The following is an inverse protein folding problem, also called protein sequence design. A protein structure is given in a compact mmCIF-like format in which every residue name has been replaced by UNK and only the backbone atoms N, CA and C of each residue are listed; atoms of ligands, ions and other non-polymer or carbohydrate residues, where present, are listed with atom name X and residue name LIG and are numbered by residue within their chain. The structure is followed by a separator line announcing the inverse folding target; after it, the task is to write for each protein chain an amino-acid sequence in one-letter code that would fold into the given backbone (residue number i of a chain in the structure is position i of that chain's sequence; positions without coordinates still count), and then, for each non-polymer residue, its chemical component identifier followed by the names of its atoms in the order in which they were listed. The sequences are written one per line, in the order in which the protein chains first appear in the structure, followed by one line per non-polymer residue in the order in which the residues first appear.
data_IF_995174374155
#
_entry.id   IF_995174374155
#
_cell.length_a   1.000
_cell.length_b   1.000
_cell.length_c   1.000
_cell.angle_alpha   90.00
_cell.angle_beta   90.00
_cell.angle_gamma   90.00
#
_symmetry.space_group_name_H-M   'P 1'
#
loop_
_entity.id
_entity.type
_entity.pdbx_description
1 polymer ?
#
# COMPACT_ATOMS: atom_id res chain seq x y z
N UNK A 1 15.07 -51.36 -10.23
CA UNK A 1 15.63 -50.09 -9.90
C UNK A 1 14.66 -49.14 -9.90
N UNK A 2 14.33 -48.65 -8.92
CA UNK A 2 13.20 -47.94 -8.37
C UNK A 2 14.14 -46.18 -8.08
N UNK A 3 13.81 -45.69 -9.35
CA UNK A 3 14.20 -43.97 -9.53
C UNK A 3 12.46 -43.47 -8.44
N UNK A 4 12.98 -42.98 -7.18
CA UNK A 4 11.91 -42.25 -6.60
C UNK A 4 12.33 -40.81 -7.08
N UNK A 5 11.64 -40.35 -7.99
CA UNK A 5 11.34 -38.95 -8.48
C UNK A 5 10.85 -38.09 -7.70
N UNK A 6 11.59 -37.20 -6.71
CA UNK A 6 11.49 -36.21 -6.37
C UNK A 6 10.80 -34.81 -7.12
N UNK A 7 9.66 -34.87 -6.81
CA UNK A 7 8.69 -34.12 -7.41
C UNK A 7 9.10 -32.09 -6.37
N UNK A 8 10.32 -31.80 -7.05
CA UNK A 8 10.64 -30.44 -6.47
C UNK A 8 8.85 -29.57 -6.49
N UNK A 9 8.76 -29.13 -5.32
CA UNK A 9 7.33 -28.31 -5.48
C UNK A 9 8.25 -26.45 -6.04
N UNK A 10 8.25 -26.23 -6.79
CA UNK A 10 8.99 -25.19 -7.25
C UNK A 10 7.27 -24.03 -6.89
N UNK A 11 8.20 -23.14 -5.99
CA UNK A 11 7.33 -22.19 -5.55
C UNK A 11 6.31 -21.51 -6.32
N UNK A 12 5.21 -21.61 -6.99
CA UNK A 12 4.49 -21.11 -7.73
C UNK A 12 4.50 -19.20 -7.35
N UNK A 13 5.33 -18.71 -8.77
CA UNK A 13 5.43 -17.40 -8.42
C UNK A 13 3.68 -16.87 -9.08
N UNK A 14 3.31 -16.21 -8.35
CA UNK A 14 2.16 -15.63 -8.60
C UNK A 14 2.07 -13.84 -9.00
N UNK A 15 1.54 -13.74 -9.60
CA UNK A 15 1.06 -11.92 -9.63
C UNK A 15 1.01 -11.64 -7.91
N UNK A 16 1.32 -10.80 -7.66
CA UNK A 16 1.03 -9.91 -6.72
C UNK A 16 0.10 -8.64 -6.76
N UNK A 17 -1.09 -9.12 -6.17
CA UNK A 17 -2.62 -8.33 -6.10
C UNK A 17 -2.17 -7.12 -5.08
N UNK A 18 -0.96 -6.71 -4.58
CA UNK A 18 -1.04 -5.50 -3.63
C UNK A 18 0.34 -5.37 -3.25
N UNK A 19 0.37 -4.91 -2.40
CA UNK A 19 1.57 -4.63 -1.19
C UNK A 19 1.51 -3.56 -0.28
N UNK A 20 1.92 -3.83 1.09
CA UNK A 20 1.98 -3.14 2.24
C UNK A 20 3.30 -2.60 2.39
N UNK A 21 3.12 -1.62 2.66
CA UNK A 21 4.06 -0.26 3.11
C UNK A 21 4.28 -0.13 4.72
N UNK A 22 4.73 -0.10 5.44
CA UNK A 22 5.62 0.95 6.92
C UNK A 22 6.52 1.82 5.96
N UNK A 23 6.07 2.85 7.43
CA UNK A 23 6.88 4.07 7.48
C UNK A 23 8.03 3.39 8.58
N UNK A 24 9.42 4.23 8.22
CA UNK A 24 10.79 3.61 9.23
C UNK A 24 10.13 3.53 10.75
N UNK A 25 9.51 4.41 11.10
CA UNK A 25 9.29 4.43 12.65
C UNK A 25 7.62 3.30 12.97
N UNK A 26 7.07 2.63 12.33
CA UNK A 26 6.37 1.94 11.82
C UNK A 26 4.98 2.36 12.85
N UNK A 27 4.98 3.61 12.53
CA UNK A 27 3.36 4.18 13.07
C UNK A 27 2.72 4.48 11.90
N UNK A 28 2.83 4.18 10.72
CA UNK A 28 1.78 3.76 9.49
C UNK A 28 1.90 2.83 8.66
N UNK A 29 0.71 2.45 8.39
CA UNK A 29 1.00 0.96 7.50
C UNK A 29 -0.27 1.61 6.19
N UNK A 30 0.46 1.20 4.70
CA UNK A 30 -0.18 1.58 4.06
C UNK A 30 -0.37 0.37 3.11
N UNK A 31 -1.71 -0.01 2.86
CA UNK A 31 -1.88 -1.23 1.68
C UNK A 31 -2.45 -0.99 0.91
N UNK A 32 -2.36 -1.37 -0.47
CA UNK A 32 -2.42 -1.61 -1.97
C UNK A 32 -2.70 -2.56 -2.12
N UNK A 33 -4.06 -2.60 -2.73
CA UNK A 33 -4.59 -3.76 -3.44
C UNK A 33 -5.16 -3.88 -4.12
N UNK A 34 -5.28 -4.27 -5.31
CA UNK A 34 -6.54 -4.70 -6.82
C UNK A 34 -7.82 -5.12 -6.01
N UNK A 35 -9.33 -4.15 -6.42
CA UNK A 35 -10.45 -5.11 -6.15
C UNK A 35 -10.84 -5.81 -7.24
N UNK A 36 -11.78 -6.59 -6.73
CA UNK A 36 -12.30 -7.45 -8.05
C UNK A 36 -13.36 -6.83 -9.36
N UNK A 37 -13.59 -5.75 -8.33
CA UNK A 37 -14.38 -4.45 -9.38
C UNK A 37 -13.19 -3.75 -10.36
N UNK A 38 -11.72 -3.65 -10.34
CA UNK A 38 -10.67 -2.83 -11.53
C UNK A 38 -10.48 -1.69 -10.43
N UNK A 39 -11.28 -1.16 -9.31
CA UNK A 39 -10.38 -0.11 -8.17
C UNK A 39 -9.55 -0.83 -7.25
N UNK A 40 -8.15 -0.03 -7.33
CA UNK A 40 -7.28 0.25 -6.65
C UNK A 40 -7.74 0.56 -5.24
N UNK A 41 -7.98 0.02 -4.26
CA UNK A 41 -7.84 0.81 -2.67
C UNK A 41 -6.56 1.11 -2.12
N UNK A 42 -6.24 2.05 -1.61
CA UNK A 42 -5.12 2.35 -0.80
C UNK A 42 -5.99 2.82 0.79
N UNK A 43 -5.52 1.93 1.85
CA UNK A 43 -5.88 1.68 2.83
C UNK A 43 -4.85 2.34 3.92
N UNK A 44 -4.75 3.33 4.71
CA UNK A 44 -3.89 3.85 5.59
C UNK A 44 -4.08 2.78 7.02
N UNK A 45 -3.30 2.84 8.30
CA UNK A 45 -3.90 2.52 9.53
C UNK A 45 -2.78 2.57 10.64
N UNK A 46 -2.98 2.52 11.76
CA UNK A 46 -1.81 2.84 12.63
C UNK A 46 -1.67 1.21 13.06
N UNK A 47 -0.44 1.06 13.06
CA UNK A 47 -0.45 -0.52 13.62
C UNK A 47 -0.08 -0.54 14.60
N UNK A 48 0.38 0.21 15.67
CA UNK A 48 0.22 0.35 17.05
C UNK A 48 -1.11 0.01 17.58
N UNK A 49 -1.86 -0.05 17.16
CA UNK A 49 -3.77 -0.12 18.12
C UNK A 49 -3.92 -1.79 18.16
N UNK A 50 -3.60 -2.16 18.75
CA UNK A 50 -3.82 -3.53 19.05
C UNK A 50 -5.40 -4.18 18.29
N UNK A 51 -6.14 -3.56 18.35
CA UNK A 51 -7.68 -3.67 18.14
C UNK A 51 -7.62 -3.37 16.53
N UNK A 52 -7.41 -4.50 15.89
CA UNK A 52 -7.96 -4.61 14.16
C UNK A 52 -7.56 -3.21 13.59
N UNK A 53 -6.20 -3.32 13.10
CA UNK A 53 -5.38 -2.11 12.38
C UNK A 53 -6.77 -0.81 12.62
N UNK A 54 -6.60 -0.08 12.96
CA UNK A 54 -7.42 1.25 12.97
C UNK A 54 -7.18 1.73 11.52
N UNK A 55 -8.39 1.47 10.56
CA UNK A 55 -8.64 2.41 9.10
C UNK A 55 -8.24 4.11 9.61
N UNK A 56 -7.48 4.34 9.38
CA UNK A 56 -6.56 5.75 8.80
C UNK A 56 -7.52 6.92 8.00
N UNK A 57 -7.72 6.02 6.72
CA UNK A 57 -8.41 6.55 5.53
C UNK A 57 -8.83 5.22 4.58
N UNK A 58 -9.94 5.37 3.73
CA UNK A 58 -9.50 4.65 2.16
C UNK A 58 -10.26 5.24 1.12
N UNK A 59 -9.17 5.16 -0.13
CA UNK A 59 -9.67 6.13 -0.91
C UNK A 59 -9.35 5.06 -2.20
N UNK A 60 -10.72 5.02 -2.43
CA UNK A 60 -11.64 4.33 -4.23
C UNK A 60 -11.13 4.92 -4.92
N UNK A 61 -10.76 5.82 -5.02
CA UNK A 61 -10.24 6.19 -6.92
C UNK A 61 -8.89 6.99 -6.18
N UNK A 62 -7.97 5.21 -7.16
CA UNK A 62 -6.58 5.67 -7.10
C UNK A 62 -6.37 5.74 -8.66
N UNK A 63 -5.55 6.69 -8.93
CA UNK A 63 -5.18 6.77 -10.32
C UNK A 63 -3.87 6.48 -10.08
N UNK A 64 -3.34 4.36 -10.26
CA UNK A 64 -2.39 4.29 -10.84
C UNK A 64 -1.69 4.37 -12.08
N UNK A 65 -0.67 4.85 -12.37
CA UNK A 65 0.39 4.95 -13.62
C UNK A 65 1.37 3.68 -12.87
N UNK A 66 1.12 2.53 -13.66
CA UNK A 66 1.76 1.29 -13.61
C UNK A 66 3.24 1.96 -14.83
N UNK A 67 4.78 2.60 -14.56
CA UNK A 67 5.13 2.23 -15.69
C UNK A 67 6.23 0.97 -15.54
N UNK A 68 6.98 0.83 -16.59
CA UNK A 68 8.17 -0.15 -16.99
C UNK A 68 9.04 -0.29 -15.38
N UNK A 69 9.13 0.86 -14.82
CA UNK A 69 9.98 1.08 -13.25
C UNK A 69 9.27 1.45 -12.35
N UNK A 70 8.19 2.21 -12.08
CA UNK A 70 7.50 2.20 -11.00
C UNK A 70 5.54 2.03 -10.91
N UNK A 71 5.34 2.22 -9.97
CA UNK A 71 4.07 2.21 -9.88
C UNK A 71 3.42 3.74 -9.02
N UNK A 72 2.93 4.30 -9.33
CA UNK A 72 2.33 5.52 -8.52
C UNK A 72 0.63 5.35 -8.16
N UNK A 73 0.84 5.59 -6.97
CA UNK A 73 -0.95 5.61 -6.57
C UNK A 73 -1.56 6.66 -5.94
N UNK A 74 -2.36 7.65 -6.73
CA UNK A 74 -2.72 8.67 -5.91
C UNK A 74 -3.77 8.83 -5.45
N UNK A 75 -3.77 9.12 -3.96
CA UNK A 75 -5.16 8.70 -3.51
C UNK A 75 -5.87 10.00 -2.64
N UNK A 76 -6.60 10.68 -2.83
CA UNK A 76 -7.59 12.08 -2.44
C UNK A 76 -8.91 11.35 -1.53
N UNK A 77 -8.66 11.94 -0.50
CA UNK A 77 -9.96 11.52 0.97
C UNK A 77 -11.34 12.04 0.58
N UNK A 78 -12.51 10.90 0.35
CA UNK A 78 -13.33 11.31 0.28
C UNK A 78 -14.43 12.34 0.76
N UNK A 79 -15.13 13.07 -0.29
CA UNK A 79 -16.04 14.44 0.76
C UNK A 79 -17.07 13.45 1.84
N UNK A 80 -17.35 12.49 1.48
CA UNK A 80 -18.20 11.81 2.74
C UNK A 80 -17.17 10.89 3.17
N UNK A 81 -16.81 11.06 4.55
CA UNK A 81 -15.40 10.18 4.99
C UNK A 81 -16.82 9.55 6.05
N UNK A 82 -15.95 8.30 5.59
CA UNK A 82 -16.65 6.93 6.66
C UNK A 82 -16.54 7.36 7.84
N UNK A 83 -17.05 7.62 9.09
CA UNK A 83 -16.63 7.76 10.53
C UNK A 83 -15.82 7.08 11.01
N UNK A 84 -14.60 7.62 11.03
CA UNK A 84 -13.04 7.58 10.96
C UNK A 84 -12.80 7.08 12.47
N UNK A 85 -12.65 5.84 13.21
CA UNK A 85 -12.87 5.98 14.72
C UNK A 85 -11.09 6.38 14.71
N UNK A 86 -11.17 7.40 15.33
CA UNK A 86 -9.81 7.51 16.28
C UNK A 86 -8.10 7.01 15.89
N UNK A 87 -7.86 7.74 14.10
CA UNK A 87 -6.78 8.46 13.75
C UNK A 87 -6.64 9.51 13.58
N UNK A 88 -5.90 10.83 14.11
CA UNK A 88 -6.39 12.02 13.77
C UNK A 88 -5.02 12.92 13.32
N UNK A 89 -4.08 12.06 12.54
CA UNK A 89 -3.40 12.44 12.15
C UNK A 89 -2.28 11.47 11.03
N UNK A 90 -1.78 11.94 9.93
CA UNK A 90 -0.49 10.78 9.03
C UNK A 90 0.74 11.55 9.53
N UNK A 91 1.30 11.14 9.79
CA UNK A 91 3.06 11.84 9.44
C UNK A 91 3.08 13.66 10.43
N UNK A 92 2.12 12.88 11.61
CA UNK A 92 1.99 14.60 12.47
C UNK A 92 1.17 15.80 11.46
N UNK A 93 0.49 15.80 10.38
CA UNK A 93 -0.62 16.12 9.21
C UNK A 93 -1.73 15.61 9.97
N UNK A 94 -3.00 16.44 10.19
CA UNK A 94 -4.51 16.30 10.66
C UNK A 94 -5.24 15.36 9.49
N UNK A 95 -5.53 14.73 9.93
CA UNK A 95 -6.27 13.80 8.27
C UNK A 95 -7.21 14.79 7.53
N UNK A 96 -7.91 15.82 8.37
CA UNK A 96 -8.41 16.89 7.55
C UNK A 96 -8.00 17.78 6.52
N UNK A 97 -6.47 17.81 6.94
CA UNK A 97 -5.63 18.94 6.13
C UNK A 97 -4.80 18.25 5.46
N UNK A 98 -5.28 16.74 4.82
CA UNK A 98 -4.70 15.72 4.05
C UNK A 98 -5.49 16.55 3.05
N UNK A 99 -4.57 16.95 1.74
CA UNK A 99 -5.21 17.06 0.48
C UNK A 99 -5.02 15.76 -0.69
N UNK A 100 -3.94 15.51 -0.40
CA UNK A 100 -3.65 14.42 -1.23
C UNK A 100 -2.34 13.03 -0.34
N UNK A 101 -2.24 12.23 -1.07
CA UNK A 101 -1.69 11.14 -0.85
C UNK A 101 -0.70 10.24 -1.75
N UNK A 102 0.39 10.90 -2.13
CA UNK A 102 0.83 9.40 -3.60
C UNK A 102 1.60 8.44 -2.93
N UNK A 103 1.62 7.45 -2.97
CA UNK A 103 2.60 6.21 -3.02
C UNK A 103 3.33 5.87 -4.05
N UNK A 104 4.66 6.03 -4.62
CA UNK A 104 5.77 5.47 -5.44
C UNK A 104 6.57 4.56 -4.56
N UNK A 105 6.18 3.18 -5.34
CA UNK A 105 6.68 2.14 -5.82
C UNK A 105 7.67 1.37 -6.73
N UNK A 106 9.24 1.45 -6.52
CA UNK A 106 9.48 0.36 -7.58
C UNK A 106 9.10 -0.80 -7.79
N UNK A 107 8.12 -0.74 -8.46
CA UNK A 107 7.36 -2.07 -8.59
C UNK A 107 6.31 -1.96 -9.69
N UNK A 108 6.65 -2.93 -10.72
CA UNK A 108 5.92 -2.97 -11.82
C UNK A 108 4.85 -4.11 -12.09
N UNK A 109 3.63 -3.91 -12.18
CA UNK A 109 2.55 -4.79 -12.57
C UNK A 109 2.92 -6.16 -13.69
N UNK A 110 2.35 -7.26 -13.52
CA UNK A 110 2.37 -8.47 -14.56
C UNK A 110 4.27 -8.65 -14.69
N UNK A 111 5.05 -7.93 -13.82
CA UNK A 111 6.42 -9.00 -13.09
C UNK A 111 6.61 -9.86 -12.11
N UNK A 112 6.75 -11.16 -12.69
CA UNK A 112 6.51 -12.37 -11.56
C UNK A 112 7.37 -11.91 -10.36
N UNK A 113 7.08 -11.76 -9.07
CA UNK A 113 7.65 -11.45 -7.92
C UNK A 113 7.15 -12.44 -6.93
N UNK A 114 8.21 -12.36 -6.02
CA UNK A 114 7.92 -13.51 -4.95
C UNK A 114 6.89 -12.84 -3.99
N UNK A 115 5.56 -13.42 -3.19
CA UNK A 115 5.12 -13.08 -2.04
C UNK A 115 6.54 -12.75 -1.03
N UNK A 116 5.83 -11.24 -0.45
CA UNK A 116 7.19 -11.26 1.09
C UNK A 116 8.24 -10.45 0.74
N UNK A 117 8.40 -10.18 -0.95
CA UNK A 117 9.63 -9.25 -1.78
C UNK A 117 9.91 -8.28 -1.14
N UNK A 118 10.65 -7.41 -0.45
CA UNK A 118 11.08 -6.63 -0.34
C UNK A 118 10.82 -5.09 -1.71
N UNK A 119 10.43 -4.20 -1.25
CA UNK A 119 10.33 -3.47 -2.58
C UNK A 119 10.23 -1.80 -1.95
N UNK A 120 11.55 -0.89 -2.01
CA UNK A 120 12.02 0.71 -1.47
C UNK A 120 10.43 1.10 -2.22
N UNK A 121 10.31 2.31 -1.12
CA UNK A 121 9.26 3.37 -1.52
C UNK A 121 8.91 4.66 -1.15
N UNK A 122 8.12 5.31 -1.36
CA UNK A 122 8.08 6.68 -0.42
C UNK A 122 6.51 7.26 -0.95
N UNK A 123 6.14 7.54 0.27
CA UNK A 123 5.12 8.26 0.77
C UNK A 123 5.06 9.71 0.41
N UNK A 124 4.47 10.63 -0.70
CA UNK A 124 4.61 12.03 -0.14
C UNK A 124 2.71 12.29 0.02
N UNK A 125 2.51 13.28 0.96
CA UNK A 125 1.65 13.53 1.52
C UNK A 125 1.73 15.29 1.23
N UNK A 126 0.63 15.54 0.46
CA UNK A 126 0.07 17.02 0.10
C UNK A 126 -0.97 17.53 1.01
N UNK A 127 -0.69 18.80 2.20
CA UNK A 127 -1.79 19.35 3.02
C UNK A 127 -2.64 20.27 1.79
N UNK A 128 -3.81 20.55 2.31
CA UNK A 128 -4.21 21.66 1.64
C UNK A 128 -3.96 23.11 1.59
N UNK A 129 -2.72 23.53 1.91
CA UNK A 129 -1.44 24.31 1.53
C UNK A 129 -0.95 23.97 0.75
N UNK A 130 -0.87 22.88 0.39
CA UNK A 130 0.24 22.46 -0.63
C UNK A 130 1.15 22.44 -0.05
N UNK A 131 1.79 22.43 1.22
CA UNK A 131 2.87 21.70 1.65
C UNK A 131 3.16 20.22 1.57
N UNK A 132 3.87 19.81 1.06
CA UNK A 132 4.35 18.47 0.66
C UNK A 132 5.40 17.97 2.04
N UNK A 133 5.30 16.86 2.40
CA UNK A 133 6.26 15.95 2.78
C UNK A 133 6.15 14.48 2.80
N UNK A 134 7.87 13.96 2.25
CA UNK A 134 8.37 13.21 2.18
C UNK A 134 8.60 11.52 3.04
N UNK A 135 7.93 10.83 3.08
CA UNK A 135 8.08 9.75 3.91
C UNK A 135 8.63 8.20 3.01
N UNK A 136 10.23 8.24 3.31
CA UNK A 136 10.34 6.58 2.97
C UNK A 136 9.47 5.70 3.57
N UNK A 137 9.24 4.61 3.15
CA UNK A 137 8.32 4.06 3.37
C UNK A 137 9.44 2.12 2.91
N UNK A 138 9.06 1.07 3.65
CA UNK A 138 9.39 -0.33 3.23
C UNK A 138 8.13 -1.10 3.29
N UNK A 139 8.17 -1.34 1.59
CA UNK A 139 7.22 -2.57 1.02
C UNK A 139 7.61 -3.59 1.12
N UNK A 140 6.25 -4.43 1.30
CA UNK A 140 6.42 -6.02 1.26
C UNK A 140 5.10 -6.66 0.06
N UNK A 141 5.68 -7.27 -0.93
CA UNK A 141 4.45 -7.62 -2.00
C UNK A 141 3.25 -8.58 -1.26
N UNK A 142 2.30 -8.42 -1.60
CA UNK A 142 1.16 -9.57 -0.66
C UNK A 142 0.49 -10.08 -1.85
N UNK A 143 0.41 -11.03 -2.00
CA UNK A 143 -0.34 -12.31 -2.63
C UNK A 143 -1.71 -12.43 -1.93
N UNK A 144 -2.83 -12.19 -2.44
CA UNK A 144 -3.96 -12.66 -1.98
C UNK A 144 -4.29 -14.02 -3.03
N UNK A 145 -4.01 -15.20 -2.03
CA UNK A 145 -4.69 -16.18 -2.60
C UNK A 145 -6.14 -16.37 -3.08
#
# INVERSE_FOLDING_TARGET
MRYLALLALLPLASSADGFVCYTSQRDLAVRVYESESTATVMILSDPRQDVGHQLIARFGQVEGAASEDAASFLAQPSREPEPMSHGNSVAGVPLREVAALRLVVDFAWGRPRLSGEYVPGKLLLTDIRNENRELSVDCYLHVTR
#
